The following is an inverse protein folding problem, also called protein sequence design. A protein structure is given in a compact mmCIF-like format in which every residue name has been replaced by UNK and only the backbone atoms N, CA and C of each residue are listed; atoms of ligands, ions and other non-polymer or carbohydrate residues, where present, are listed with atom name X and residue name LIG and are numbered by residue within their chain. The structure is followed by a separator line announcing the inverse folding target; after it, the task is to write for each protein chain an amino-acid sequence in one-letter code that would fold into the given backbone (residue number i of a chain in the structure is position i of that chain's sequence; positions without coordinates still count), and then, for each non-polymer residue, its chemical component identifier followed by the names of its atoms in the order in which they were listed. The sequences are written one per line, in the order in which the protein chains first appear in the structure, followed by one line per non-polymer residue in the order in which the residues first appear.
data_IF_485212928831
#
_entry.id   IF_485212928831
#
_cell.length_a   1.000
_cell.length_b   1.000
_cell.length_c   1.000
_cell.angle_alpha   90.00
_cell.angle_beta   90.00
_cell.angle_gamma   90.00
#
_symmetry.space_group_name_H-M   'P 1'
#
loop_
_entity.id
_entity.type
_entity.pdbx_description
1 polymer ?
#
# COMPACT_ATOMS: atom_id res chain seq x y z
N UNK A 1 17.36 -5.34 8.20
CA UNK A 1 16.37 -5.57 6.97
C UNK A 1 16.78 -6.82 6.02
N UNK A 2 16.42 -8.04 5.93
CA UNK A 2 16.47 -8.88 5.00
C UNK A 2 15.41 -8.59 3.49
N UNK A 3 16.01 -8.35 2.78
CA UNK A 3 15.18 -7.63 1.54
C UNK A 3 15.33 -8.86 0.70
N UNK A 4 14.38 -8.91 -0.16
CA UNK A 4 13.96 -10.16 -1.13
C UNK A 4 14.71 -9.72 -2.26
N UNK A 5 15.86 -10.61 -3.46
CA UNK A 5 16.48 -10.05 -4.41
C UNK A 5 16.11 -9.31 -5.27
N UNK A 6 14.66 -9.38 -5.26
CA UNK A 6 14.25 -8.88 -6.57
C UNK A 6 13.96 -6.95 -6.18
N UNK A 7 13.95 -6.07 -4.98
CA UNK A 7 13.18 -5.36 -4.36
C UNK A 7 14.20 -4.35 -4.99
N UNK A 8 15.37 -4.24 -4.76
CA UNK A 8 16.16 -3.46 -5.89
C UNK A 8 15.91 -2.76 -7.70
N UNK A 9 15.08 -3.80 -7.88
CA UNK A 9 14.81 -3.52 -9.20
C UNK A 9 13.01 -3.19 -9.64
N UNK A 10 12.37 -3.02 -8.22
CA UNK A 10 11.13 -2.29 -8.03
C UNK A 10 11.35 -1.19 -6.68
N UNK A 11 10.55 -0.08 -6.72
CA UNK A 11 10.44 0.41 -5.64
C UNK A 11 9.05 -0.08 -4.68
N UNK A 12 8.89 0.77 -3.38
CA UNK A 12 8.33 0.61 -2.37
C UNK A 12 6.43 0.83 -2.91
N UNK A 13 6.74 1.84 -3.42
CA UNK A 13 5.69 2.52 -4.88
C UNK A 13 4.93 1.81 -5.72
N UNK A 14 5.48 0.71 -5.91
CA UNK A 14 4.96 -0.03 -6.83
C UNK A 14 4.74 -1.82 -6.12
N UNK A 15 5.36 -1.82 -5.44
CA UNK A 15 4.81 -3.06 -4.45
C UNK A 15 3.52 -2.32 -2.85
N UNK A 16 3.80 -1.40 -2.43
CA UNK A 16 2.62 -1.37 -1.39
C UNK A 16 2.18 -0.05 -2.14
N UNK A 17 2.48 1.26 -2.81
CA UNK A 17 1.96 2.15 -2.79
C UNK A 17 0.85 2.25 -3.45
N UNK A 18 0.98 1.29 -4.61
CA UNK A 18 -0.58 1.23 -5.41
C UNK A 18 -1.43 0.67 -4.96
N UNK A 19 -1.21 -0.21 -3.49
CA UNK A 19 -2.66 -0.16 -3.04
C UNK A 19 -2.79 0.69 -1.77
N UNK A 20 -1.70 1.68 -1.40
CA UNK A 20 -2.39 2.38 -0.69
C UNK A 20 -2.82 3.48 -1.22
N UNK A 21 -2.59 3.93 -2.29
CA UNK A 21 -3.38 4.53 -3.26
C UNK A 21 -4.27 4.40 -4.42
N UNK A 22 -5.06 3.06 -4.31
CA UNK A 22 -6.40 2.54 -4.79
C UNK A 22 -6.93 2.48 -3.68
N UNK A 23 -6.56 2.66 -2.44
CA UNK A 23 -7.53 2.51 -1.28
C UNK A 23 -7.75 4.46 -1.18
N UNK A 24 -6.84 4.96 -1.29
CA UNK A 24 -7.61 6.10 -0.69
C UNK A 24 -8.28 6.93 -1.96
N UNK A 25 -8.09 6.60 -3.42
CA UNK A 25 -8.62 6.55 -4.39
C UNK A 25 -10.37 6.39 -4.08
N UNK A 26 -10.25 4.94 -3.54
CA UNK A 26 -11.90 4.45 -3.33
C UNK A 26 -12.54 5.36 -2.11
N UNK A 27 -11.63 5.42 -0.61
CA UNK A 27 -11.79 6.39 0.35
C UNK A 27 -12.36 7.64 -0.03
N UNK A 28 -11.71 8.59 -0.87
CA UNK A 28 -12.77 9.75 -1.18
C UNK A 28 -13.28 9.76 -2.34
N UNK A 29 -13.73 8.37 -3.22
CA UNK A 29 -14.63 8.22 -4.37
C UNK A 29 -14.53 9.37 -5.26
N UNK A 30 -12.78 9.89 -5.57
CA UNK A 30 -12.36 10.44 -6.21
C UNK A 30 -10.99 10.42 -6.84
N UNK A 31 -10.92 10.86 -8.49
CA UNK A 31 -9.27 10.24 -8.52
C UNK A 31 -7.96 12.09 -8.17
N UNK A 32 -7.00 11.48 -8.02
CA UNK A 32 -6.03 12.17 -7.66
C UNK A 32 -5.71 13.47 -8.70
N UNK A 33 -5.77 15.20 -8.19
CA UNK A 33 -5.72 15.65 -9.26
C UNK A 33 -4.39 16.08 -9.44
N UNK A 34 -3.36 16.22 -7.96
CA UNK A 34 -1.64 16.51 -8.60
C UNK A 34 -1.31 15.89 -6.99
N UNK A 35 0.10 15.64 -7.41
CA UNK A 35 0.96 15.22 -6.10
C UNK A 35 2.54 15.58 -5.95
N UNK A 36 2.56 15.97 -4.45
CA UNK A 36 4.13 16.58 -4.31
C UNK A 36 4.76 15.30 -3.38
N UNK A 37 5.67 14.91 -4.00
CA UNK A 37 7.00 13.73 -3.04
C UNK A 37 7.82 14.02 -2.95
N UNK A 38 8.73 13.96 -1.91
CA UNK A 38 9.85 13.40 -1.09
C UNK A 38 10.38 12.59 -1.20
N UNK A 39 11.63 12.05 -0.79
CA UNK A 39 12.07 10.58 -1.13
C UNK A 39 13.62 10.67 -0.39
N UNK A 40 13.83 9.77 0.21
CA UNK A 40 14.86 9.61 0.87
C UNK A 40 15.67 8.32 0.37
N UNK A 41 16.92 8.09 0.53
CA UNK A 41 17.90 6.98 0.36
C UNK A 41 19.00 6.68 1.39
N UNK A 42 19.30 5.72 1.85
CA UNK A 42 20.50 5.96 2.52
C UNK A 42 20.63 4.28 3.63
N UNK A 43 19.87 3.57 3.91
CA UNK A 43 19.91 2.88 4.52
C UNK A 43 19.80 1.20 3.78
N UNK A 44 19.25 1.73 2.75
CA UNK A 44 19.52 0.59 1.70
C UNK A 44 20.44 0.72 0.74
N UNK A 45 20.94 1.92 0.37
CA UNK A 45 21.95 1.90 -0.27
C UNK A 45 23.33 1.05 0.49
N UNK A 46 23.55 1.83 1.94
CA UNK A 46 24.41 0.77 2.60
C UNK A 46 24.26 -0.02 2.69
N UNK A 47 23.19 -0.88 2.43
CA UNK A 47 23.48 -2.27 2.51
C UNK A 47 23.23 -3.34 1.25
N UNK A 48 24.06 -1.88 -0.05
CA UNK A 48 24.35 -2.36 -1.25
C UNK A 48 22.87 -2.32 -1.98
N UNK A 49 21.57 -1.94 -1.71
CA UNK A 49 20.53 -2.35 -2.40
C UNK A 49 20.02 -0.90 -2.59
N UNK A 50 20.38 -0.43 -4.09
CA UNK A 50 19.98 0.74 -5.12
C UNK A 50 18.66 0.88 -5.11
N UNK A 51 17.86 0.61 -4.01
CA UNK A 51 16.33 1.69 -4.38
C UNK A 51 16.10 2.33 -3.12
N UNK A 52 15.30 3.31 -3.00
CA UNK A 52 14.55 4.61 -2.13
C UNK A 52 14.30 3.64 -0.60
N UNK A 53 14.34 4.18 0.16
CA UNK A 53 14.17 3.41 1.54
C UNK A 53 12.64 4.09 1.78
N UNK A 54 12.43 5.32 1.49
CA UNK A 54 11.22 5.69 2.23
C UNK A 54 10.82 7.10 0.75
N UNK A 55 9.11 7.19 0.46
CA UNK A 55 8.72 8.61 0.36
C UNK A 55 8.01 8.72 1.19
N UNK A 56 7.35 9.79 1.47
CA UNK A 56 6.53 11.14 1.60
C UNK A 56 5.55 11.59 0.39
N UNK A 57 4.22 11.31 0.50
CA UNK A 57 4.10 11.96 -0.40
C UNK A 57 2.48 12.89 -0.07
N UNK A 58 1.96 14.00 -0.40
CA UNK A 58 0.83 14.84 -0.75
C UNK A 58 -0.28 14.47 -1.54
N UNK A 59 -1.42 13.97 -1.54
CA UNK A 59 -1.89 13.59 -2.50
C UNK A 59 -3.03 14.93 -2.76
N UNK A 60 -3.68 15.22 -3.75
CA UNK A 60 -4.81 16.70 -3.73
C UNK A 60 -5.77 15.73 -4.63
N UNK A 61 -6.96 15.84 -4.55
CA UNK A 61 -8.07 14.64 -5.11
C UNK A 61 -9.27 16.05 -6.10
N UNK A 62 -9.39 15.87 -6.99
CA UNK A 62 -10.57 16.66 -7.12
C UNK A 62 -12.11 17.56 -6.66
N UNK A 63 -11.88 17.15 -5.78
CA UNK A 63 -13.19 16.85 -4.65
C UNK A 63 -12.47 17.92 -3.90
N UNK A 64 -11.16 18.25 -3.83
CA UNK A 64 -10.65 18.99 -2.55
C UNK A 64 -10.42 18.40 -1.35
N UNK A 65 -10.42 17.04 -1.48
CA UNK A 65 -9.51 16.07 0.01
C UNK A 65 -7.92 16.26 -0.08
N UNK A 66 -7.66 15.89 0.57
CA UNK A 66 -6.38 15.67 0.46
C UNK A 66 -5.91 14.43 1.19
N UNK A 67 -5.00 13.69 0.97
CA UNK A 67 -4.51 12.77 1.57
C UNK A 67 -2.53 12.70 1.99
N UNK A 68 -2.07 12.48 3.38
CA UNK A 68 -0.78 12.25 3.21
C UNK A 68 -0.33 10.35 3.29
N UNK A 69 0.55 10.40 2.22
CA UNK A 69 0.65 9.07 2.31
C UNK A 69 2.35 8.67 2.39
N UNK A 70 2.71 7.57 3.56
CA UNK A 70 4.03 7.27 4.01
C UNK A 70 4.40 5.40 3.26
N UNK A 71 5.56 5.67 2.37
CA UNK A 71 6.11 4.38 2.26
C UNK A 71 6.94 3.99 2.15
N UNK A 72 7.50 3.59 2.83
CA UNK A 72 8.79 3.21 3.31
C UNK A 72 9.24 1.37 3.59
N UNK A 73 10.60 1.02 2.99
CA UNK A 73 11.28 -0.46 3.12
C UNK A 73 11.75 -0.52 4.50
N UNK A 74 12.18 0.16 5.52
CA UNK A 74 13.17 0.32 6.69
C UNK A 74 12.32 0.33 7.29
N UNK A 75 11.57 -0.88 7.84
CA UNK A 75 10.78 -1.32 9.20
C UNK A 75 11.66 -2.26 9.44
N UNK A 76 11.66 -2.08 10.98
CA UNK A 76 12.96 -2.72 11.94
C UNK A 76 12.33 -4.02 11.58
N UNK A 77 13.29 -5.51 11.55
CA UNK A 77 13.04 -6.69 11.68
C UNK A 77 12.36 -6.75 12.89
N UNK A 78 12.87 -6.45 13.89
CA UNK A 78 11.99 -6.83 15.05
C UNK A 78 10.89 -6.02 15.21
N UNK A 79 10.11 -5.35 14.21
CA UNK A 79 8.54 -4.93 14.26
C UNK A 79 7.69 -6.65 14.01
N UNK A 80 6.33 -6.39 14.94
CA UNK A 80 5.97 -7.68 14.95
C UNK A 80 5.06 -8.05 13.76
N UNK A 81 4.89 -7.19 12.85
CA UNK A 81 4.54 -7.61 11.65
C UNK A 81 5.25 -7.46 10.04
N UNK A 82 5.15 -7.84 9.24
CA UNK A 82 5.59 -7.70 7.95
C UNK A 82 5.25 -6.57 7.19
N UNK A 83 3.69 -6.51 7.35
CA UNK A 83 3.39 -4.98 6.79
C UNK A 83 2.69 -3.62 7.75
N UNK A 84 3.39 -2.49 8.04
CA UNK A 84 2.93 -1.68 8.88
C UNK A 84 1.53 -0.60 7.44
N UNK A 85 0.46 -1.28 8.05
CA UNK A 85 -0.73 -0.39 7.06
C UNK A 85 -1.91 0.04 8.06
N UNK A 86 -1.59 1.24 7.97
CA UNK A 86 -2.71 2.01 8.65
C UNK A 86 -3.07 3.50 7.97
N UNK A 87 -4.51 3.76 8.36
CA UNK A 87 -4.73 4.92 7.68
C UNK A 87 -6.02 5.47 8.79
N UNK A 88 -5.82 7.00 9.23
CA UNK A 88 -6.60 7.72 9.99
C UNK A 88 -7.59 8.65 8.63
N UNK A 89 -8.80 8.85 8.41
CA UNK A 89 -9.44 9.67 8.19
C UNK A 89 -10.46 10.26 8.31
N UNK A 90 -10.26 11.57 8.60
CA UNK A 90 -11.12 12.74 9.16
C UNK A 90 -11.98 13.28 8.04
N UNK A 91 -13.42 13.27 8.11
CA UNK A 91 -14.39 13.57 7.21
C UNK A 91 -15.35 14.73 7.73
N UNK A 92 -16.15 15.20 7.17
CA UNK A 92 -17.12 16.17 7.79
C UNK A 92 -17.89 15.55 9.07
N UNK A 93 -18.03 14.34 9.06
CA UNK A 93 -19.09 13.81 9.74
C UNK A 93 -18.47 12.54 10.64
N UNK A 94 -17.00 12.49 10.75
CA UNK A 94 -16.78 11.84 11.92
C UNK A 94 -15.72 10.95 11.44
N UNK A 95 -14.74 10.67 12.02
CA UNK A 95 -13.55 9.89 11.59
C UNK A 95 -13.49 8.37 11.82
N UNK A 96 -12.32 7.62 11.00
CA UNK A 96 -11.79 6.13 11.53
C UNK A 96 -10.47 5.95 10.96
N UNK A 97 -9.91 5.46 12.39
CA UNK A 97 -8.35 5.04 12.66
C UNK A 97 -8.48 3.33 12.30
N UNK A 98 -8.55 2.93 11.54
CA UNK A 98 -7.76 1.78 10.74
C UNK A 98 -6.37 1.15 11.09
N UNK A 99 -5.91 0.21 11.57
CA UNK A 99 -4.72 -0.32 12.13
C UNK A 99 -4.80 -1.94 11.41
N UNK A 100 -4.34 -1.89 10.33
CA UNK A 100 -4.38 -3.81 9.91
C UNK A 100 -2.87 -4.40 10.16
N UNK A 101 -1.87 -3.57 10.64
CA UNK A 101 -0.75 -4.26 11.02
C UNK A 101 -0.37 -4.48 12.19
N UNK A 102 -1.30 -4.14 13.40
CA UNK A 102 -1.44 -4.63 14.60
C UNK A 102 -2.48 -5.96 14.83
N UNK A 103 -1.98 -6.98 14.64
CA UNK A 103 -2.87 -8.14 15.09
C UNK A 103 -3.22 -8.20 16.53
N UNK A 104 -3.42 -7.44 17.45
CA UNK A 104 -3.35 -8.16 19.19
C UNK A 104 -4.43 -9.04 19.14
N UNK A 105 -5.30 -9.61 18.10
CA UNK A 105 -6.48 -10.79 18.91
C UNK A 105 -5.79 -12.27 19.03
N UNK A 106 -4.54 -12.28 18.39
CA UNK A 106 -3.86 -13.13 19.32
C UNK A 106 -2.48 -13.00 19.15
N UNK A 107 -1.63 -13.14 20.67
CA UNK A 107 -0.52 -13.18 20.86
C UNK A 107 0.01 -14.74 21.58
N UNK A 108 1.47 -15.02 20.89
CA UNK A 108 2.01 -15.73 21.49
C UNK A 108 3.24 -16.20 22.02
N UNK A 109 3.17 -16.20 23.45
CA UNK A 109 4.82 -16.42 23.90
C UNK A 109 5.34 -17.79 24.50
N UNK A 110 6.45 -17.90 23.73
CA UNK A 110 7.34 -19.37 24.21
C UNK A 110 8.55 -18.83 24.40
N UNK A 111 8.92 -19.64 25.44
CA UNK A 111 10.58 -19.66 26.01
C UNK A 111 11.66 -18.97 24.79
N UNK A 112 10.97 -18.84 23.54
CA UNK A 112 12.09 -18.27 22.86
C UNK A 112 11.75 -17.43 21.98
N UNK A 113 10.50 -17.34 21.40
CA UNK A 113 10.26 -16.28 20.87
C UNK A 113 8.54 -15.51 21.23
N UNK A 114 8.46 -14.15 21.04
CA UNK A 114 7.02 -13.55 20.74
C UNK A 114 6.53 -13.84 19.28
N UNK A 115 5.02 -13.90 18.94
CA UNK A 115 4.76 -13.88 18.07
C UNK A 115 2.88 -13.47 17.66
N UNK A 116 2.66 -12.50 16.75
CA UNK A 116 1.58 -12.43 16.73
C UNK A 116 1.34 -13.71 15.37
N UNK A 117 0.42 -14.13 15.33
CA UNK A 117 -0.58 -15.17 14.11
C UNK A 117 -1.28 -14.40 13.25
N UNK A 118 -0.76 -14.12 12.09
CA UNK A 118 -1.58 -13.33 11.25
C UNK A 118 -3.38 -13.77 11.10
N UNK A 119 -4.07 -13.64 10.87
CA UNK A 119 -5.86 -13.77 10.99
C UNK A 119 -6.39 -13.01 10.04
N UNK A 120 -5.83 -11.91 9.01
CA UNK A 120 -6.43 -11.39 8.72
C UNK A 120 -5.86 -11.51 6.80
N UNK A 121 -4.44 -11.48 6.81
CA UNK A 121 -3.94 -11.38 5.13
C UNK A 121 -4.22 -13.14 4.95
N UNK A 122 -3.67 -14.09 5.82
CA UNK A 122 -3.42 -15.29 5.28
C UNK A 122 -3.01 -16.21 6.63
N UNK A 123 -4.39 -16.93 6.51
CA UNK A 123 -4.53 -17.74 7.80
C UNK A 123 -5.34 -19.15 6.99
N UNK A 124 -5.74 -20.05 8.14
CA UNK A 124 -6.53 -21.53 7.63
C UNK A 124 -7.28 -21.40 8.64
N UNK A 125 -8.40 -21.79 8.08
CA UNK A 125 -9.62 -22.28 8.28
C UNK A 125 -10.32 -23.89 8.21
N UNK A 126 -10.32 -24.73 9.19
CA UNK A 126 -10.46 -26.37 8.64
C UNK A 126 -10.14 -26.88 7.67
N UNK A 127 -8.21 -26.45 7.17
CA UNK A 127 -7.69 -26.48 6.35
C UNK A 127 -7.35 -25.62 5.19
N UNK A 128 -8.78 -24.95 4.94
CA UNK A 128 -8.57 -24.24 3.99
C UNK A 128 -8.26 -22.56 4.07
N UNK A 129 -7.99 -22.21 2.89
CA UNK A 129 -6.97 -20.98 2.85
C UNK A 129 -7.85 -20.26 3.20
N UNK A 130 -7.72 -18.99 3.81
CA UNK A 130 -8.85 -17.70 4.19
C UNK A 130 -8.11 -16.36 4.35
N UNK A 131 -8.51 -15.50 4.52
CA UNK A 131 -7.77 -13.82 4.54
C UNK A 131 -7.88 -13.13 3.22
N UNK A 132 -7.85 -12.11 3.26
CA UNK A 132 -8.25 -11.05 2.19
C UNK A 132 -7.48 -11.63 1.03
N UNK A 133 -5.77 -11.71 0.93
CA UNK A 133 -5.33 -12.07 0.02
C UNK A 133 -5.93 -13.57 -0.99
N UNK A 134 -6.44 -14.29 -0.04
CA UNK A 134 -6.99 -15.74 -0.60
C UNK A 134 -8.46 -15.09 -1.70
N UNK A 135 -9.58 -14.34 -0.89
CA UNK A 135 -10.51 -13.28 -1.62
C UNK A 135 -10.55 -12.74 -2.60
N UNK A 136 -9.36 -12.50 -2.63
CA UNK A 136 -8.69 -11.68 -3.84
C UNK A 136 -8.99 -11.81 -4.98
N UNK A 137 -7.81 -13.28 -4.87
CA UNK A 137 -7.50 -14.21 -5.53
C UNK A 137 -8.74 -15.33 -6.03
N UNK A 138 -9.92 -15.34 -5.21
CA UNK A 138 -10.95 -15.94 -5.43
C UNK A 138 -11.82 -15.30 -6.59
N UNK A 139 -11.99 -13.75 -6.12
CA UNK A 139 -13.12 -13.11 -6.86
C UNK A 139 -12.57 -13.15 -8.16
N UNK A 140 -11.07 -12.92 -8.55
CA UNK A 140 -10.65 -12.57 -9.93
C UNK A 140 -10.90 -14.28 -10.51
N UNK A 141 -11.00 -15.11 -10.07
CA UNK A 141 -10.77 -16.54 -10.80
C UNK A 141 -12.78 -16.55 -11.04
N UNK A 142 -13.40 -16.52 -9.87
CA UNK A 142 -15.20 -16.56 -9.78
C UNK A 142 -15.93 -15.53 -11.11
N UNK A 143 -15.22 -14.45 -10.75
CA UNK A 143 -15.09 -13.37 -12.22
C UNK A 143 -15.31 -13.44 -13.36
N UNK A 144 -13.85 -14.39 -14.09
CA UNK A 144 -13.62 -14.96 -15.10
C UNK A 144 -14.58 -16.15 -15.51
N UNK A 145 -15.00 -16.99 -14.27
CA UNK A 145 -15.98 -18.01 -14.93
C UNK A 145 -16.57 -17.55 -15.13
N UNK A 146 -17.77 -16.30 -14.04
CA UNK A 146 -19.45 -16.09 -14.81
C UNK A 146 -19.56 -15.17 -15.43
N UNK A 147 -17.92 -14.16 -16.40
CA UNK A 147 -17.88 -12.95 -17.43
C UNK A 147 -18.70 -11.96 -16.56
N UNK A 148 -18.74 -11.79 -15.15
CA UNK A 148 -19.45 -10.64 -14.62
C UNK A 148 -18.08 -9.80 -14.40
N UNK A 149 -18.07 -8.19 -14.37
CA UNK A 149 -17.01 -7.30 -14.27
C UNK A 149 -16.68 -7.11 -12.97
N UNK A 150 -14.71 -7.25 -12.53
CA UNK A 150 -14.31 -6.74 -11.80
C UNK A 150 -14.75 -5.89 -10.57
N UNK A 151 -14.53 -5.95 -9.72
CA UNK A 151 -14.61 -4.47 -8.88
C UNK A 151 -13.51 -3.61 -8.87
N UNK A 152 -12.57 -3.95 -9.31
CA UNK A 152 -11.56 -3.33 -9.59
C UNK A 152 -10.95 -3.24 -11.15
N UNK A 153 -11.85 -2.32 -11.75
CA UNK A 153 -11.47 -2.15 -13.24
C UNK A 153 -9.98 -2.16 -14.00
N UNK A 154 -9.86 -2.18 -15.02
CA UNK A 154 -8.51 -2.35 -15.96
C UNK A 154 -8.14 -0.50 -15.59
N UNK A 155 -8.99 0.21 -15.93
CA UNK A 155 -9.45 1.73 -15.39
C UNK A 155 -8.80 2.28 -14.10
N UNK A 156 -8.99 1.80 -13.06
CA UNK A 156 -8.51 1.80 -11.92
C UNK A 156 -7.38 1.36 -12.23
N UNK A 157 -7.06 0.38 -12.57
CA UNK A 157 -5.66 -0.45 -12.32
C UNK A 157 -4.58 1.17 -13.01
N UNK A 158 -5.29 1.32 -13.96
CA UNK A 158 -4.18 2.43 -15.17
C UNK A 158 -4.31 3.69 -13.95
N UNK A 159 -5.30 4.04 -13.86
CA UNK A 159 -5.35 5.51 -12.85
C UNK A 159 -4.61 5.59 -12.01
N UNK A 160 -4.14 4.43 -10.92
CA UNK A 160 -3.35 4.00 -9.59
C UNK A 160 -2.18 4.26 -10.39
N UNK A 161 -1.57 3.73 -11.22
CA UNK A 161 -0.26 3.39 -11.73
C UNK A 161 0.10 4.90 -12.57
N UNK A 162 -0.29 5.56 -12.66
CA UNK A 162 -0.21 7.08 -13.24
C UNK A 162 -0.25 8.11 -11.98
N UNK A 163 -1.09 7.60 -10.75
CA UNK A 163 -0.88 8.36 -10.16
C UNK A 163 0.79 7.61 -9.22
N UNK A 164 1.17 6.80 -9.35
CA UNK A 164 2.53 6.43 -8.65
C UNK A 164 3.44 6.94 -9.82
N UNK A 165 3.16 6.95 -11.15
CA UNK A 165 4.00 7.67 -12.24
C UNK A 165 4.26 8.93 -11.97
N UNK A 166 3.59 10.02 -11.46
CA UNK A 166 3.33 11.16 -10.70
C UNK A 166 4.20 11.68 -9.35
N UNK A 167 4.12 10.32 -8.45
CA UNK A 167 4.47 10.39 -7.38
C UNK A 167 6.53 10.25 -7.55
N UNK A 168 6.50 9.50 -8.39
CA UNK A 168 7.81 9.06 -8.88
C UNK A 168 8.61 10.60 -9.46
N UNK A 169 7.83 10.76 -10.82
CA UNK A 169 8.60 12.54 -11.26
C UNK A 169 8.43 13.48 -9.98
N UNK A 170 7.47 13.57 -8.90
CA UNK A 170 7.62 14.57 -8.38
C UNK A 170 8.93 14.31 -6.99
N UNK A 171 8.98 13.04 -6.85
CA UNK A 171 9.94 12.95 -5.77
C UNK A 171 11.69 12.66 -6.80
N UNK A 172 11.55 12.90 -7.99
CA UNK A 172 12.84 13.28 -8.53
C UNK A 172 12.82 14.42 -8.92
N UNK A 173 11.90 15.32 -9.25
CA UNK A 173 12.12 17.26 -9.42
C UNK A 173 12.26 17.82 -8.43
N UNK A 174 11.71 18.23 -7.31
CA UNK A 174 11.04 18.69 -6.32
C UNK A 174 9.83 19.26 -6.19
N UNK A 175 9.10 19.08 -7.52
CA UNK A 175 7.94 19.62 -8.17
C UNK A 175 6.46 19.18 -7.74
N UNK A 176 5.44 19.68 -7.88
CA UNK A 176 4.44 19.15 -8.23
C UNK A 176 4.26 18.95 -9.29
N UNK A 177 3.53 17.69 -9.60
CA UNK A 177 3.08 17.08 -10.87
C UNK A 177 1.20 17.09 -10.59
N UNK A 178 0.99 17.35 -11.89
CA UNK A 178 -0.24 17.39 -12.24
C UNK A 178 -0.59 15.59 -12.82
N UNK A 179 -1.34 14.84 -11.95
CA UNK A 179 -1.94 13.75 -12.58
C UNK A 179 -2.65 13.48 -14.52
N UNK A 180 -1.77 13.02 -14.92
CA UNK A 180 -2.13 12.70 -16.73
C UNK A 180 -3.16 11.84 -16.49
N UNK A 181 -4.33 11.77 -16.63
CA UNK A 181 -5.49 10.51 -17.16
C UNK A 181 -5.53 10.76 -18.42
N UNK A 182 -5.16 11.50 -19.24
CA UNK A 182 -5.24 10.97 -20.68
C UNK A 182 -4.24 9.91 -21.50
N UNK A 183 -4.80 8.49 -21.63
CA UNK A 183 -3.79 8.33 -22.63
C UNK A 183 -4.30 7.46 -23.94
#
# INVERSE_FOLDING_TARGET
TDMLPWSARSSILWFLGTHSTDTLRWIFDDEVKRVYSVSNNGVLKEKGLETTDIYQTILEFNNGGIATMENSWITPNTYPCVNDIKFNVTGTKGMINLDLSNNQMIERFTETKNDRPDVLVNHFVHGKAKGFAYESIRHFVDKIISGEEFYVSMKDAINTSLVILSILESSKTGEVVEVNYNL
#
